data_IF_883498589451
#
_entry.id   IF_883498589451
#
_cell.length_a   1.000
_cell.length_b   1.000
_cell.length_c   1.000
_cell.angle_alpha   90.00
_cell.angle_beta   90.00
_cell.angle_gamma   90.00
#
_symmetry.space_group_name_H-M   'P 1'
#
loop_
_entity.id
_entity.type
_entity.pdbx_description
1 polymer ?
#
# COMPACT_ATOMS: atom_id res chain seq x y z
N UNK A 1 9.39 14.39 -10.92
CA UNK A 1 10.44 13.44 -10.72
C UNK A 1 9.57 12.24 -10.51
N UNK A 2 8.90 12.06 -9.36
CA UNK A 2 8.42 10.86 -9.32
C UNK A 2 7.60 10.02 -9.82
N UNK A 3 6.39 11.08 -10.67
CA UNK A 3 5.40 11.38 -11.61
C UNK A 3 6.47 10.86 -13.02
N UNK A 4 7.48 10.72 -13.05
CA UNK A 4 8.18 10.59 -14.12
C UNK A 4 8.79 9.27 -14.28
N UNK A 5 9.17 8.82 -12.89
CA UNK A 5 9.48 7.13 -12.74
C UNK A 5 8.55 6.52 -12.83
N UNK A 6 7.04 6.93 -12.49
CA UNK A 6 6.15 6.05 -12.32
C UNK A 6 4.87 6.40 -13.20
N UNK A 7 4.69 5.68 -14.58
CA UNK A 7 4.30 6.05 -15.83
C UNK A 7 2.53 5.65 -15.51
N UNK A 8 2.11 5.20 -14.14
CA UNK A 8 0.90 4.91 -13.91
C UNK A 8 0.38 5.90 -13.33
N UNK A 9 1.19 7.35 -13.04
CA UNK A 9 0.54 8.46 -12.37
C UNK A 9 -0.32 9.19 -13.65
N UNK A 10 -0.09 8.39 -14.79
CA UNK A 10 -0.31 9.83 -16.06
C UNK A 10 -1.66 8.96 -16.70
N UNK A 11 -1.36 7.11 -16.83
CA UNK A 11 -1.83 6.67 -17.44
C UNK A 11 -3.41 5.30 -17.18
N UNK A 12 -2.55 5.38 -15.86
CA UNK A 12 -3.40 3.68 -14.90
C UNK A 12 -4.70 4.47 -14.90
N UNK A 13 -5.43 3.12 -14.44
CA UNK A 13 -6.81 2.80 -14.11
C UNK A 13 -7.01 3.02 -12.77
N UNK A 14 -8.07 4.31 -12.22
CA UNK A 14 -8.10 4.58 -11.14
C UNK A 14 -9.08 3.82 -10.54
N UNK A 15 -8.81 2.90 -9.23
CA UNK A 15 -9.85 1.92 -8.61
C UNK A 15 -10.00 2.56 -7.15
N UNK A 16 -10.85 3.43 -6.62
CA UNK A 16 -11.22 3.52 -5.34
C UNK A 16 -11.09 2.27 -4.39
N UNK A 17 -10.33 2.53 -3.31
CA UNK A 17 -10.60 1.61 -2.27
C UNK A 17 -11.28 1.59 -0.84
N UNK A 18 -12.03 1.06 -0.56
CA UNK A 18 -12.66 1.08 0.43
C UNK A 18 -11.81 1.57 1.90
N UNK A 19 -12.03 2.61 2.46
CA UNK A 19 -11.01 3.38 3.33
C UNK A 19 -12.54 3.45 4.57
N UNK A 20 -11.42 2.82 6.04
CA UNK A 20 -12.60 2.44 7.26
C UNK A 20 -13.13 4.23 7.71
N UNK A 21 -12.11 5.20 7.38
CA UNK A 21 -12.07 6.35 7.78
C UNK A 21 -11.86 7.45 6.81
N UNK A 22 -13.54 8.28 6.43
CA UNK A 22 -13.76 9.09 5.44
C UNK A 22 -12.93 10.34 5.63
N UNK A 23 -12.17 10.93 6.56
CA UNK A 23 -10.98 11.86 5.98
C UNK A 23 -9.69 11.42 5.50
N UNK A 24 -9.65 10.05 5.28
CA UNK A 24 -8.68 9.35 4.11
C UNK A 24 -9.05 8.80 2.96
N UNK A 25 -8.57 9.69 1.64
CA UNK A 25 -8.37 9.01 0.38
C UNK A 25 -7.60 8.06 0.22
N UNK A 26 -8.10 7.04 -0.55
CA UNK A 26 -7.50 5.91 -1.05
C UNK A 26 -7.67 5.31 -1.99
N UNK A 27 -7.14 4.76 -3.09
CA UNK A 27 -7.36 4.78 -4.49
C UNK A 27 -5.71 3.91 -5.19
N UNK A 28 -5.96 3.07 -5.83
CA UNK A 28 -5.21 2.36 -6.68
C UNK A 28 -5.42 3.10 -8.05
N UNK A 29 -3.63 3.37 -8.62
CA UNK A 29 -3.53 3.61 -9.74
C UNK A 29 -2.87 2.19 -10.61
N UNK A 30 -3.57 1.70 -11.69
CA UNK A 30 -3.44 0.39 -12.09
C UNK A 30 -3.07 0.53 -13.53
N UNK A 31 -1.97 -0.18 -14.06
CA UNK A 31 -1.09 -0.40 -16.09
C UNK A 31 -1.14 -1.97 -15.38
N UNK A 32 -1.90 -2.28 -16.80
CA UNK A 32 -1.52 -3.78 -17.01
C UNK A 32 -0.27 -4.18 -17.74
N UNK A 33 0.04 -4.81 -17.95
CA UNK A 33 1.32 -5.30 -18.66
C UNK A 33 1.13 -5.80 -20.58
N UNK A 34 0.17 -5.57 -20.65
CA UNK A 34 -0.87 -4.73 -22.49
C UNK A 34 -0.43 -3.46 -22.29
N UNK A 35 -0.84 -2.50 -21.31
CA UNK A 35 -0.78 -1.03 -21.72
C UNK A 35 0.68 -0.57 -20.97
N UNK A 36 1.33 -1.41 -20.73
CA UNK A 36 2.55 -0.73 -20.06
C UNK A 36 3.57 -0.40 -21.21
N UNK A 37 4.44 0.82 -21.58
CA UNK A 37 5.55 0.79 -22.67
C UNK A 37 7.06 -0.02 -22.18
N UNK A 38 6.51 -1.00 -21.25
CA UNK A 38 8.02 -1.11 -20.45
C UNK A 38 7.41 -2.79 -20.44
N UNK A 39 6.53 -3.12 -20.74
CA UNK A 39 5.94 -4.98 -20.31
C UNK A 39 6.07 -5.20 -19.31
N UNK A 40 5.66 -4.08 -18.40
CA UNK A 40 5.94 -4.26 -16.68
C UNK A 40 4.32 -3.63 -16.04
N UNK A 41 3.84 -4.56 -15.49
CA UNK A 41 2.74 -4.13 -14.42
C UNK A 41 3.09 -3.40 -12.96
N UNK A 42 2.45 -2.38 -13.23
CA UNK A 42 2.82 -1.10 -12.13
C UNK A 42 1.64 -0.85 -11.75
N UNK A 43 1.36 -0.93 -10.36
CA UNK A 43 0.33 -0.58 -9.42
C UNK A 43 0.76 0.26 -8.42
N UNK A 44 0.23 1.42 -8.03
CA UNK A 44 0.40 2.42 -7.17
C UNK A 44 -0.53 2.66 -6.27
N UNK A 45 -0.59 2.03 -4.83
CA UNK A 45 -1.74 2.66 -4.10
C UNK A 45 -1.27 4.07 -3.38
N UNK A 46 -1.96 4.66 -3.82
CA UNK A 46 -2.22 6.44 -3.09
C UNK A 46 -3.23 6.47 -1.66
N UNK A 47 -2.16 6.78 -0.62
CA UNK A 47 -3.32 7.57 0.12
C UNK A 47 -3.10 8.79 1.09
N UNK A 48 -3.78 9.29 1.23
CA UNK A 48 -4.07 10.67 1.37
C UNK A 48 -4.36 11.13 2.81
N UNK A 49 -4.36 11.45 3.90
CA UNK A 49 -4.97 12.47 4.71
C UNK A 49 -5.70 13.80 4.37
N UNK A 50 -6.99 13.88 4.53
CA UNK A 50 -7.28 15.55 3.94
C UNK A 50 -7.27 15.81 5.24
N UNK A 51 -7.13 15.56 6.35
CA UNK A 51 -7.60 16.43 7.90
C UNK A 51 -6.32 16.85 7.90
N UNK A 52 -5.94 17.25 9.22
CA UNK A 52 -5.04 18.74 9.33
C UNK A 52 -4.55 17.95 10.72
N UNK A 53 -5.20 16.59 10.99
CA UNK A 53 -4.59 15.80 12.49
C UNK A 53 -4.77 14.64 11.59
N UNK A 54 -3.38 14.13 12.68
CA UNK A 54 -3.21 12.70 12.64
C UNK A 54 -4.41 11.66 12.37
N UNK A 55 -4.51 10.85 11.50
CA UNK A 55 -5.71 9.90 11.24
C UNK A 55 -5.22 8.48 10.84
N UNK A 56 -6.14 7.42 11.81
CA UNK A 56 -5.45 5.95 11.29
C UNK A 56 -6.69 5.72 10.28
N UNK A 57 -6.30 4.65 9.41
CA UNK A 57 -7.07 4.15 8.59
C UNK A 57 -6.94 2.47 8.59
N UNK A 58 -8.09 1.81 8.28
CA UNK A 58 -8.24 0.16 7.56
C UNK A 58 -8.44 0.20 6.27
N UNK A 59 -7.58 -0.22 5.74
CA UNK A 59 -7.94 -0.32 4.03
C UNK A 59 -7.69 -1.70 3.30
N UNK A 60 -8.78 -2.40 3.12
CA UNK A 60 -9.49 -3.41 2.30
C UNK A 60 -8.76 -3.78 0.92
N UNK A 61 -7.57 -4.37 1.20
CA UNK A 61 -6.16 -4.74 0.23
C UNK A 61 -6.05 -5.88 -0.31
N UNK A 62 -7.31 -6.84 -0.21
CA UNK A 62 -7.52 -8.88 -0.48
C UNK A 62 -7.12 -8.55 -1.59
N UNK A 63 -7.40 -8.21 -2.41
CA UNK A 63 -6.79 -8.11 -4.10
C UNK A 63 -5.78 -8.00 -4.13
N UNK A 64 -4.70 -7.47 -3.58
CA UNK A 64 -2.97 -8.03 -3.09
C UNK A 64 -2.39 -8.59 -2.28
N UNK A 65 -3.44 -9.10 -1.63
CA UNK A 65 -2.67 -10.55 -1.07
C UNK A 65 -1.06 -10.62 -1.03
N UNK A 66 -0.33 -10.82 -0.38
CA UNK A 66 1.00 -11.68 -0.98
C UNK A 66 2.00 -10.47 -1.40
N UNK A 67 1.61 -9.36 -1.55
CA UNK A 67 2.16 -7.93 -2.24
C UNK A 67 2.83 -7.24 -1.16
N UNK A 68 3.41 -7.05 -1.34
CA UNK A 68 4.51 -5.68 -0.32
C UNK A 68 4.56 -4.57 -0.78
N UNK A 69 3.95 -3.59 -0.28
CA UNK A 69 3.92 -2.15 -0.74
C UNK A 69 5.51 -1.17 -0.25
N UNK A 70 5.76 -0.76 -1.40
CA UNK A 70 7.62 -0.07 -0.68
C UNK A 70 6.81 1.39 -1.02
N UNK A 71 7.32 1.98 0.18
CA UNK A 71 7.40 3.61 -0.39
C UNK A 71 8.02 3.99 -1.53
N UNK A 72 7.21 5.18 -2.51
CA UNK A 72 8.26 5.33 -3.29
C UNK A 72 9.17 6.77 -3.31
N UNK A 73 8.97 7.43 -2.01
CA UNK A 73 10.25 8.42 -1.79
C UNK A 73 11.68 7.92 -0.93
N UNK A 74 11.33 7.01 -0.51
CA UNK A 74 12.24 6.47 0.44
C UNK A 74 12.71 4.77 0.25
N UNK A 75 11.93 4.20 -0.57
CA UNK A 75 12.24 2.58 -1.01
C UNK A 75 12.17 1.92 0.19
N UNK A 76 11.18 2.53 1.04
CA UNK A 76 10.81 1.41 2.71
C UNK A 76 9.60 0.69 2.30
N UNK A 77 10.21 -1.02 2.67
CA UNK A 77 9.03 -1.67 2.37
C UNK A 77 8.44 -2.30 3.91
N UNK A 78 7.20 -1.82 3.27
CA UNK A 78 6.01 -1.86 4.54
C UNK A 78 5.29 -3.44 4.62
N UNK A 79 5.17 -3.64 5.40
CA UNK A 79 4.93 -5.25 5.23
C UNK A 79 3.78 -6.13 4.74
N UNK A 80 4.30 -7.26 4.03
CA UNK A 80 3.02 -7.74 3.07
C UNK A 80 1.53 -8.08 3.69
N UNK A 81 0.62 -7.74 2.23
CA UNK A 81 -0.47 -7.62 2.53
C UNK A 81 -0.93 -8.98 2.78
N UNK A 82 -1.59 -9.22 3.66
CA UNK A 82 -2.70 -10.32 4.08
C UNK A 82 -3.62 -10.22 3.65
N UNK A 83 -4.66 -10.65 4.67
CA UNK A 83 -6.38 -11.28 4.46
C UNK A 83 -7.20 -10.11 5.71
N UNK A 84 -5.95 -9.32 6.41
CA UNK A 84 -6.60 -8.76 7.72
C UNK A 84 -6.58 -7.17 6.57
N UNK A 85 -7.70 -6.47 7.15
CA UNK A 85 -7.56 -4.84 7.01
C UNK A 85 -6.39 -3.95 7.22
N UNK A 86 -5.51 -3.67 6.46
CA UNK A 86 -4.18 -2.81 6.19
C UNK A 86 -4.29 -1.57 6.68
N UNK A 87 -3.44 -1.52 8.55
CA UNK A 87 -3.79 0.22 8.81
C UNK A 87 -2.79 1.01 8.54
N UNK A 88 -2.67 2.00 8.52
CA UNK A 88 -2.09 2.86 8.22
C UNK A 88 -2.36 4.16 9.50
N UNK A 89 -0.92 4.58 9.48
CA UNK A 89 -1.22 6.19 10.28
C UNK A 89 -0.65 7.08 9.34
N UNK A 90 -1.55 8.10 9.36
CA UNK A 90 -1.24 9.39 8.26
C UNK A 90 -0.72 9.96 9.36
N UNK A 91 0.25 11.45 9.40
CA UNK A 91 0.08 12.80 10.13
C UNK A 91 -0.79 13.16 9.09
N UNK A 92 -0.96 15.11 9.41
CA UNK A 92 -2.34 15.43 9.50
C UNK A 92 -1.45 16.29 8.20
N UNK A 93 -2.88 15.85 6.94
CA UNK A 93 -1.74 16.33 5.81
C UNK A 93 -0.66 15.86 4.70
N UNK A 94 -0.88 14.39 5.62
CA UNK A 94 0.16 13.30 5.04
C UNK A 94 -0.61 12.62 3.86
N UNK A 95 0.27 11.95 3.01
CA UNK A 95 0.13 11.13 2.11
C UNK A 95 0.93 10.32 1.82
N UNK A 96 0.90 9.01 1.75
CA UNK A 96 1.70 7.71 1.24
C UNK A 96 1.33 7.40 -0.88
N UNK A 97 2.84 7.24 -1.66
CA UNK A 97 2.39 6.78 -2.69
C UNK A 97 3.35 5.12 -2.24
N UNK A 98 2.55 3.78 -2.11
CA UNK A 98 3.34 2.98 -2.53
C UNK A 98 3.32 2.17 -3.85
N UNK A 99 4.33 1.47 -4.14
CA UNK A 99 4.54 0.68 -5.77
C UNK A 99 4.18 -1.16 -4.96
N UNK A 100 2.93 -1.51 -5.19
CA UNK A 100 2.79 -2.98 -4.86
C UNK A 100 3.44 -3.67 -5.56
N UNK A 101 4.60 -4.34 -5.03
CA UNK A 101 5.59 -5.29 -5.56
C UNK A 101 4.74 -6.26 -5.27
N UNK A 102 4.44 -7.50 -6.40
CA UNK A 102 3.83 -8.83 -6.17
C UNK A 102 4.86 -9.85 -5.61
N UNK A 103 4.19 -11.01 -5.17
CA UNK A 103 5.19 -11.81 -3.95
C UNK A 103 5.96 -12.49 -5.30
N UNK A 104 7.60 -12.43 -4.92
CA UNK A 104 8.77 -13.53 -5.76
C UNK A 104 8.07 -14.98 -5.76
N UNK A 105 7.79 -15.48 -6.83
CA UNK A 105 7.87 -17.22 -6.81
C UNK A 105 8.63 -17.53 -6.01
N UNK A 106 8.70 -17.23 -4.65
CA UNK A 106 9.77 -18.11 -3.91
C UNK A 106 9.91 -17.67 -2.76
N UNK A 107 8.80 -16.73 -2.04
CA UNK A 107 9.11 -16.75 -0.45
C UNK A 107 7.44 -16.98 0.51
N UNK A 108 7.66 -18.06 0.57
CA UNK A 108 6.69 -18.28 1.73
C UNK A 108 6.77 -17.45 3.11
N UNK A 109 7.38 -16.77 3.12
CA UNK A 109 7.92 -16.18 4.83
C UNK A 109 7.46 -14.79 5.12
N UNK A 110 6.38 -13.94 4.97
CA UNK A 110 6.10 -12.34 5.61
C UNK A 110 4.70 -12.98 6.00
N UNK A 111 4.58 -14.06 6.86
CA UNK A 111 3.57 -14.39 8.03
C UNK A 111 3.81 -14.53 9.07
N UNK A 112 4.47 -13.20 9.80
CA UNK A 112 4.92 -13.29 11.22
C UNK A 112 4.83 -11.89 12.09
N UNK A 113 3.43 -11.46 11.99
CA UNK A 113 3.47 -10.36 13.67
C UNK A 113 3.59 -10.80 14.68
N UNK A 114 3.93 -9.60 15.11
CA UNK A 114 5.08 -9.84 16.77
C UNK A 114 3.93 -10.62 17.59
N UNK A 115 3.97 -11.98 17.61
CA UNK A 115 3.77 -12.49 18.93
C UNK A 115 4.00 -12.08 20.48
N UNK A 116 2.83 -10.80 20.99
CA UNK A 116 2.82 -10.52 22.40
C UNK A 116 3.27 -11.77 22.98
N UNK A 117 4.43 -11.63 23.89
CA UNK A 117 4.39 -12.58 25.31
C UNK A 117 4.05 -12.01 26.24
N UNK A 118 3.13 -11.49 26.65
CA UNK A 118 2.24 -11.63 27.52
C UNK A 118 2.66 -12.90 28.74
N UNK A 119 2.92 -12.09 29.89
CA UNK A 119 3.04 -12.79 31.44
C UNK A 119 4.39 -13.61 31.58
N UNK A 120 5.24 -13.52 32.69
CA UNK A 120 5.49 -14.64 33.86
C UNK A 120 5.94 -13.44 34.77
N UNK A 121 4.50 -13.36 35.70
CA UNK A 121 5.04 -13.19 37.67
C UNK A 121 6.28 -14.01 38.25
N UNK A 122 6.98 -12.84 38.90
CA UNK A 122 7.52 -13.43 39.96
C UNK A 122 7.89 -12.49 40.79
#
# INVERSE_FOLDING_TARGET
>A
EIRQRHPVFGVGSYVELSASNPSVLAFTREITEDESPWDEMDTVLCVSNLSRFPQPVELDLRRFEGYSPVECMGGVQFPAIGELPYLLTLPGHGFFWFQLVPPEDGDPGAGAGPGTRAGRTV
#
